data_IF_328171770730
#
_entry.id   IF_328171770730
#
_cell.length_a   1.000
_cell.length_b   1.000
_cell.length_c   1.000
_cell.angle_alpha   90.00
_cell.angle_beta   90.00
_cell.angle_gamma   90.00
#
_symmetry.space_group_name_H-M   'P 1'
#
loop_
_entity.id
_entity.type
_entity.pdbx_description
1 polymer ?
#
# COMPACT_ATOMS: atom_id res chain seq x y z
N UNK A 1 13.61 -2.85 14.74
CA UNK A 1 14.54 -2.49 14.00
C UNK A 1 14.93 -0.98 14.38
N UNK A 2 14.10 -0.11 14.44
CA UNK A 2 15.10 1.00 14.90
C UNK A 2 15.96 1.63 15.94
N UNK A 3 15.56 0.67 16.50
CA UNK A 3 16.67 0.68 18.24
C UNK A 3 17.57 -0.20 18.25
N UNK A 4 17.76 -1.36 17.68
CA UNK A 4 18.86 -2.30 17.03
C UNK A 4 19.84 -1.30 16.11
N UNK A 5 18.62 -0.53 15.05
CA UNK A 5 19.85 -0.21 13.93
C UNK A 5 20.51 1.12 14.69
N UNK A 6 20.28 1.79 15.70
CA UNK A 6 20.53 2.78 16.64
C UNK A 6 21.90 2.41 17.27
N UNK A 7 21.59 1.58 18.37
CA UNK A 7 22.30 0.30 18.87
C UNK A 7 24.00 -0.24 18.57
N UNK A 8 23.70 -0.53 16.87
CA UNK A 8 25.06 -0.70 16.34
C UNK A 8 25.11 0.24 15.26
N UNK A 9 24.51 1.60 15.63
CA UNK A 9 25.30 3.25 14.84
C UNK A 9 24.91 2.86 13.08
N UNK A 10 23.96 2.20 12.78
CA UNK A 10 23.83 1.59 11.12
C UNK A 10 23.29 2.87 10.38
N UNK A 11 23.61 3.66 9.42
CA UNK A 11 23.31 4.53 8.81
C UNK A 11 23.09 4.21 7.07
N UNK A 12 22.07 5.22 6.72
CA UNK A 12 21.61 5.06 5.36
C UNK A 12 21.33 3.67 5.17
N UNK A 13 21.48 3.14 3.93
CA UNK A 13 20.38 2.33 3.72
C UNK A 13 20.44 0.57 4.78
N UNK A 14 21.44 0.43 5.12
CA UNK A 14 21.73 -0.43 6.47
C UNK A 14 20.55 -0.42 7.14
N UNK A 15 20.31 1.54 8.09
CA UNK A 15 19.58 1.39 8.80
C UNK A 15 17.76 1.19 8.10
N UNK A 16 17.41 1.47 6.94
CA UNK A 16 16.42 1.03 6.05
C UNK A 16 15.73 -0.50 6.47
N UNK A 17 17.09 -1.20 6.05
CA UNK A 17 16.53 -2.31 5.73
C UNK A 17 16.16 -2.48 6.74
N UNK A 18 17.14 -3.12 8.03
CA UNK A 18 17.08 -3.11 9.42
C UNK A 18 15.96 -2.76 10.36
N UNK A 19 15.26 -1.79 9.57
CA UNK A 19 13.72 -0.52 10.02
C UNK A 19 12.24 -2.01 8.99
N UNK A 20 12.91 -2.17 8.11
CA UNK A 20 11.70 -2.71 7.06
C UNK A 20 11.68 -3.87 7.72
N UNK A 21 12.52 -4.89 8.06
CA UNK A 21 13.05 -6.04 8.33
C UNK A 21 12.23 -6.46 9.69
N UNK A 22 12.40 -5.47 10.56
CA UNK A 22 11.34 -5.17 11.61
C UNK A 22 10.20 -5.03 11.75
N UNK A 23 9.47 -4.65 10.53
CA UNK A 23 7.92 -4.21 10.16
C UNK A 23 7.58 -5.30 9.63
N UNK A 24 8.05 -5.97 8.85
CA UNK A 24 8.45 -7.71 8.38
C UNK A 24 8.35 -8.58 9.44
N UNK A 25 8.94 -8.34 10.60
CA UNK A 25 8.86 -9.31 11.80
C UNK A 25 7.58 -9.02 12.67
N UNK A 26 7.31 -7.68 12.44
CA UNK A 26 6.01 -7.23 13.65
C UNK A 26 4.78 -8.24 12.98
N UNK A 27 4.66 -7.58 11.89
CA UNK A 27 3.06 -8.19 10.88
C UNK A 27 3.25 -9.98 10.62
N UNK A 28 4.23 -10.66 10.57
CA UNK A 28 5.17 -11.78 10.58
C UNK A 28 4.41 -12.21 12.55
N UNK A 29 4.66 -12.11 13.42
CA UNK A 29 4.22 -13.13 14.03
C UNK A 29 3.19 -12.08 14.87
N UNK A 30 2.53 -10.91 14.46
CA UNK A 30 1.12 -10.39 14.57
C UNK A 30 -0.19 -11.19 13.87
N UNK A 31 0.23 -11.96 12.68
CA UNK A 31 -0.75 -13.12 11.93
C UNK A 31 -0.19 -14.16 11.69
N UNK A 32 0.53 -14.70 12.15
CA UNK A 32 1.39 -15.92 12.11
C UNK A 32 1.80 -15.98 10.38
N UNK A 33 2.20 -14.90 9.70
CA UNK A 33 2.25 -15.11 8.30
C UNK A 33 3.58 -14.31 7.71
N UNK A 34 4.80 -15.14 7.30
CA UNK A 34 5.85 -14.67 7.33
C UNK A 34 6.12 -14.02 6.33
N UNK A 35 5.41 -15.10 5.53
CA UNK A 35 5.56 -14.71 3.73
C UNK A 35 4.82 -13.24 3.32
N UNK A 36 3.62 -12.94 4.05
CA UNK A 36 3.00 -12.12 3.73
C UNK A 36 3.61 -10.51 4.49
N UNK A 37 4.18 -10.76 5.53
CA UNK A 37 4.82 -9.93 6.18
C UNK A 37 6.14 -9.85 5.26
N UNK A 38 6.35 -10.55 4.76
CA UNK A 38 8.03 -9.92 4.09
C UNK A 38 7.68 -9.15 2.56
N UNK A 39 6.37 -10.10 1.81
CA UNK A 39 5.74 -9.01 0.60
C UNK A 39 5.15 -7.83 1.14
N UNK A 40 4.58 -7.79 2.22
CA UNK A 40 4.12 -6.41 2.65
C UNK A 40 5.37 -5.08 3.01
N UNK A 41 6.42 -5.80 3.49
CA UNK A 41 7.82 -4.60 3.26
C UNK A 41 8.03 -4.69 1.48
N UNK A 42 8.17 -5.17 0.42
CA UNK A 42 8.31 -5.27 -0.60
C UNK A 42 7.81 -4.36 -1.55
N UNK A 43 6.10 -4.68 -1.05
CA UNK A 43 4.92 -4.07 -2.04
C UNK A 43 4.75 -2.58 -1.49
N UNK A 44 4.65 -2.26 -0.02
CA UNK A 44 3.82 -1.10 0.63
C UNK A 44 4.80 -0.41 0.90
N UNK A 45 6.24 -0.81 1.65
CA UNK A 45 7.30 -0.58 2.04
C UNK A 45 8.38 0.45 1.34
N UNK A 46 8.78 -0.82 0.49
CA UNK A 46 9.73 -0.14 -0.68
C UNK A 46 9.42 -0.03 -2.38
N UNK A 47 8.38 -0.68 -2.76
CA UNK A 47 7.84 -0.55 -3.69
C UNK A 47 8.87 -0.69 -4.56
N UNK A 48 9.69 -2.00 -3.79
CA UNK A 48 10.98 -2.37 -5.17
C UNK A 48 10.84 -4.23 -4.55
N UNK A 49 10.99 -4.93 -5.19
CA UNK A 49 12.18 -6.18 -5.10
C UNK A 49 13.13 -6.65 -4.96
N UNK A 50 14.05 -5.53 -4.21
CA UNK A 50 15.42 -6.45 -4.05
C UNK A 50 15.84 -7.13 -3.55
N UNK A 51 16.28 -8.19 -3.78
CA UNK A 51 16.75 -9.66 -3.33
C UNK A 51 17.33 -9.00 -2.34
N UNK A 52 18.03 -7.70 -1.63
CA UNK A 52 18.65 -7.82 -0.38
C UNK A 52 17.33 -7.58 0.85
N UNK A 53 16.24 -6.81 0.22
CA UNK A 53 15.22 -6.41 0.96
C UNK A 53 14.58 -7.12 1.37
N UNK A 54 14.29 -8.32 -0.11
CA UNK A 54 13.20 -9.73 0.40
C UNK A 54 14.28 -10.36 1.52
N UNK A 55 15.66 -10.52 1.33
CA UNK A 55 16.08 -11.89 2.08
C UNK A 55 16.34 -11.32 3.79
N UNK A 56 16.48 -10.21 3.87
CA UNK A 56 16.67 -9.73 5.27
C UNK A 56 15.24 -9.21 6.02
N UNK A 57 14.22 -9.08 5.31
CA UNK A 57 12.42 -8.99 5.54
C UNK A 57 12.46 -10.30 5.62
N UNK A 58 12.53 -11.61 4.79
CA UNK A 58 11.91 -12.81 5.38
C UNK A 58 12.84 -13.57 6.49
N UNK A 59 13.94 -13.34 6.35
CA UNK A 59 15.05 -13.71 7.79
C UNK A 59 14.36 -13.31 9.09
N UNK A 60 13.88 -11.61 9.36
CA UNK A 60 13.15 -11.05 10.07
C UNK A 60 11.64 -12.10 10.73
N UNK A 61 11.47 -11.80 9.61
CA UNK A 61 9.78 -12.46 9.31
C UNK A 61 10.15 -13.58 9.87
N UNK A 62 10.48 -14.63 9.45
CA UNK A 62 10.48 -15.82 9.57
C UNK A 62 11.05 -16.44 11.34
N UNK A 63 12.16 -15.80 11.58
CA UNK A 63 12.83 -15.32 13.12
C UNK A 63 11.99 -14.82 13.84
N UNK A 64 10.68 -14.29 13.74
CA UNK A 64 10.02 -13.66 14.48
C UNK A 64 8.81 -14.67 14.82
N UNK A 65 8.45 -15.35 13.84
CA UNK A 65 7.13 -15.69 13.67
C UNK A 65 7.86 -17.19 14.34
N UNK A 66 8.82 -18.02 13.94
CA UNK A 66 9.17 -19.05 14.85
C UNK A 66 9.25 -18.96 16.59
N UNK A 67 9.64 -17.56 17.06
CA UNK A 67 9.65 -17.15 18.38
C UNK A 67 7.92 -16.81 19.11
N UNK A 68 7.36 -16.31 18.01
CA UNK A 68 5.95 -16.15 18.09
C UNK A 68 5.65 -17.64 18.46
N UNK A 69 5.81 -18.69 17.17
CA UNK A 69 4.82 -19.69 17.35
C UNK A 69 5.54 -20.79 18.77
N UNK A 70 6.28 -20.43 19.17
CA UNK A 70 7.43 -21.18 19.81
C UNK A 70 6.36 -20.22 21.50
N UNK A 71 6.15 -19.61 21.97
CA UNK A 71 5.19 -18.77 23.25
C UNK A 71 3.88 -19.00 22.80
N UNK A 72 3.58 -18.98 21.98
CA UNK A 72 1.90 -18.80 21.80
C UNK A 72 1.25 -19.97 20.96
N UNK A 73 2.00 -20.68 20.20
CA UNK A 73 1.88 -22.09 19.44
C UNK A 73 1.59 -22.19 18.32
N UNK A 74 0.75 -23.08 18.08
CA UNK A 74 0.86 -23.22 16.01
C UNK A 74 -0.06 -23.53 15.72
N UNK A 75 -0.74 -21.82 15.77
CA UNK A 75 -2.28 -22.14 15.34
C UNK A 75 -2.91 -20.74 14.56
N UNK A 76 -3.56 -21.46 13.44
CA UNK A 76 -3.75 -19.90 12.32
C UNK A 76 -4.72 -19.01 12.97
N UNK A 77 -4.36 -17.82 12.70
CA UNK A 77 -5.05 -16.55 13.63
C UNK A 77 -6.32 -16.62 13.41
N UNK A 78 -7.09 -16.81 11.90
CA UNK A 78 -8.72 -17.00 12.17
C UNK A 78 -8.16 -18.86 11.43
N UNK A 79 -9.10 -19.29 12.18
CA UNK A 79 -10.01 -20.66 12.52
C UNK A 79 -11.01 -20.98 11.52
N UNK A 80 -10.83 -20.33 10.22
CA UNK A 80 -12.02 -20.50 9.52
C UNK A 80 -12.32 -21.65 8.75
N UNK A 81 -13.13 -22.37 9.36
CA UNK A 81 -13.23 -23.80 8.70
C UNK A 81 -14.42 -23.62 7.50
N UNK A 82 -14.40 -24.01 6.27
CA UNK A 82 -14.98 -24.07 5.27
C UNK A 82 -15.51 -25.43 4.52
N UNK A 83 -15.94 -26.23 4.33
CA UNK A 83 -16.61 -27.18 3.91
C UNK A 83 -16.39 -27.70 2.39
N UNK A 84 -16.51 -26.70 1.37
CA UNK A 84 -16.05 -26.85 -0.10
C UNK A 84 -15.24 -25.55 -0.51
N UNK A 85 -14.42 -25.66 -1.52
CA UNK A 85 -14.02 -24.72 -2.43
C UNK A 85 -15.25 -24.24 -3.30
N UNK A 86 -15.03 -22.83 -3.56
CA UNK A 86 -16.04 -22.49 -4.77
C UNK A 86 -15.69 -23.15 -6.22
N UNK A 87 -16.96 -23.52 -6.76
CA UNK A 87 -16.37 -24.26 -8.22
C UNK A 87 -16.32 -22.76 -8.90
N UNK A 88 -15.65 -23.34 -10.16
CA UNK A 88 -15.66 -22.32 -11.04
C UNK A 88 -16.42 -21.55 -11.52
N UNK A 89 -17.90 -22.55 -11.98
CA UNK A 89 -18.71 -21.65 -12.60
C UNK A 89 -19.64 -20.40 -11.90
N UNK A 90 -18.65 -20.66 -10.33
CA UNK A 90 -19.54 -19.25 -10.00
C UNK A 90 -18.89 -17.94 -9.83
N UNK A 91 -17.08 -18.09 -10.22
CA UNK A 91 -16.80 -17.26 -10.39
C UNK A 91 -16.82 -15.54 -11.01
N UNK A 92 -18.04 -15.74 -11.11
CA UNK A 92 -18.37 -14.14 -11.50
C UNK A 92 -19.09 -13.58 -10.25
N UNK A 93 -19.47 -14.51 -8.99
CA UNK A 93 -19.55 -14.02 -7.81
C UNK A 93 -18.10 -12.67 -7.44
N UNK A 94 -17.12 -13.60 -7.96
CA UNK A 94 -15.83 -13.07 -7.30
C UNK A 94 -15.53 -11.59 -8.09
N UNK A 95 -16.43 -11.04 -9.24
CA UNK A 95 -15.99 -10.23 -10.35
C UNK A 95 -17.08 -8.95 -9.17
N UNK A 96 -18.15 -9.65 -9.60
CA UNK A 96 -19.31 -8.52 -8.59
C UNK A 96 -18.80 -8.24 -7.57
N UNK A 97 -18.43 -9.07 -6.90
CA UNK A 97 -18.03 -8.70 -5.41
C UNK A 97 -16.59 -8.00 -5.73
N UNK A 98 -15.69 -8.28 -6.10
CA UNK A 98 -14.79 -7.51 -6.49
C UNK A 98 -14.89 -5.90 -7.18
N UNK A 99 -15.84 -5.87 -7.96
CA UNK A 99 -16.23 -4.51 -8.07
C UNK A 99 -17.10 -3.47 -6.99
N UNK A 100 -17.54 -4.39 -6.04
CA UNK A 100 -18.78 -3.90 -4.93
C UNK A 100 -17.21 -3.38 -3.89
N UNK A 101 -16.30 -4.43 -3.27
CA UNK A 101 -15.13 -3.89 -2.75
C UNK A 101 -14.63 -3.26 -2.89
N UNK A 102 -13.82 -2.75 -4.66
CA UNK A 102 -13.25 -1.89 -4.93
C UNK A 102 -14.23 -0.34 -4.59
N UNK A 103 -15.34 -0.42 -4.93
CA UNK A 103 -16.08 0.59 -4.82
C UNK A 103 -16.53 1.68 -3.45
N UNK A 104 -16.50 0.34 -2.64
CA UNK A 104 -16.93 0.95 -0.86
C UNK A 104 -15.22 0.75 -0.32
N UNK A 105 -14.22 0.13 -1.21
CA UNK A 105 -12.66 0.66 -0.62
C UNK A 105 -12.12 1.92 -0.84
N UNK A 106 -12.56 2.46 -1.97
CA UNK A 106 -12.70 3.85 -2.57
C UNK A 106 -13.07 5.00 -1.66
N UNK A 107 -14.39 4.79 -1.50
CA UNK A 107 -15.38 5.33 -0.73
C UNK A 107 -14.33 5.09 1.05
N UNK A 108 -13.99 4.29 1.35
CA UNK A 108 -13.14 4.03 2.71
C UNK A 108 -11.94 4.95 2.57
N UNK A 109 -11.07 4.84 1.48
CA UNK A 109 -9.88 5.93 1.57
C UNK A 109 -10.12 7.35 1.42
N UNK A 110 -11.44 7.73 0.68
CA UNK A 110 -11.52 9.74 0.92
C UNK A 110 -12.32 9.75 2.01
N UNK A 111 -13.27 8.87 2.47
CA UNK A 111 -13.65 9.12 3.67
C UNK A 111 -12.37 8.81 5.53
N UNK A 112 -11.46 7.92 4.99
CA UNK A 112 -10.51 8.38 6.37
C UNK A 112 -9.42 9.56 5.81
N UNK A 113 -8.91 9.82 4.53
CA UNK A 113 -8.34 10.70 4.23
C UNK A 113 -8.64 12.23 4.16
N UNK A 114 -10.35 11.96 4.56
CA UNK A 114 -10.90 13.78 4.90
C UNK A 114 -10.74 13.55 6.59
N UNK A 115 -10.64 12.40 7.58
CA UNK A 115 -11.26 12.93 9.08
C UNK A 115 -10.12 13.42 9.85
N UNK A 116 -8.61 14.12 9.43
CA UNK A 116 -8.16 15.32 9.92
C UNK A 116 -8.44 16.86 9.33
N UNK A 117 -9.48 17.06 8.82
CA UNK A 117 -9.96 17.83 7.93
C UNK A 117 -11.10 18.20 9.04
N UNK A 118 -11.99 17.06 9.41
CA UNK A 118 -13.25 17.04 10.05
C UNK A 118 -12.50 17.35 11.78
N UNK A 119 -11.76 16.84 11.97
CA UNK A 119 -11.38 17.08 13.28
C UNK A 119 -10.71 18.17 13.59
N UNK A 120 -9.82 18.93 12.39
CA UNK A 120 -9.34 20.21 12.63
C UNK A 120 -10.67 21.37 12.98
N UNK A 121 -12.18 21.02 12.20
CA UNK A 121 -13.34 21.86 12.82
C UNK A 121 -13.63 21.57 14.18
N UNK A 122 -13.30 21.13 14.84
CA UNK A 122 -13.83 20.71 16.04
C UNK A 122 -12.78 21.51 17.17
N UNK A 123 -12.66 22.79 16.73
CA UNK A 123 -11.64 23.67 17.31
C UNK A 123 -11.64 24.23 18.77
N UNK A 124 -12.97 24.11 19.60
CA UNK A 124 -13.84 24.23 21.47
C UNK A 124 -12.73 22.88 21.90
N UNK A 125 -12.20 22.17 21.14
CA UNK A 125 -11.60 21.14 21.87
C UNK A 125 -9.95 20.68 21.35
N UNK A 126 -9.10 21.31 22.54
CA UNK A 126 -7.50 20.84 22.51
C UNK A 126 -7.17 19.76 21.58
N UNK A 127 -6.40 19.54 21.24
CA UNK A 127 -5.67 18.36 20.31
C UNK A 127 -5.65 17.20 21.06
N UNK A 128 -5.04 17.28 22.66
CA UNK A 128 -4.68 16.32 23.57
C UNK A 128 -6.16 16.02 24.10
N UNK A 129 -7.33 16.71 23.92
CA UNK A 129 -8.78 16.43 24.17
C UNK A 129 -9.63 15.45 22.69
N UNK A 130 -9.22 15.73 21.80
CA UNK A 130 -9.43 15.06 20.77
C UNK A 130 -9.80 13.38 20.70
N UNK A 131 -8.67 12.96 21.41
CA UNK A 131 -8.37 11.63 21.35
C UNK A 131 -9.37 10.83 22.13
N UNK A 132 -9.88 11.59 23.38
CA UNK A 132 -11.41 11.37 24.31
C UNK A 132 -12.30 10.92 23.27
N UNK A 133 -12.94 11.56 22.21
CA UNK A 133 -13.73 11.12 21.59
C UNK A 133 -14.05 10.09 21.22
N UNK A 134 -13.09 9.10 20.73
CA UNK A 134 -13.29 7.89 20.24
C UNK A 134 -13.16 6.88 21.52
N UNK A 135 -12.76 6.94 22.69
CA UNK A 135 -12.98 6.54 23.47
C UNK A 135 -14.69 6.44 24.32
N UNK A 136 -14.70 7.55 24.38
CA UNK A 136 -16.65 7.68 24.91
C UNK A 136 -17.00 6.90 23.98
N UNK A 137 -17.12 7.21 22.63
CA UNK A 137 -18.27 6.61 21.44
C UNK A 137 -17.80 4.60 22.00
N UNK A 138 -16.77 4.22 22.17
CA UNK A 138 -16.17 3.30 22.51
C UNK A 138 -17.19 2.60 23.32
N UNK A 139 -17.17 3.21 25.05
CA UNK A 139 -17.60 2.60 25.76
C UNK A 139 -19.16 2.38 25.56
N UNK A 140 -19.93 3.27 24.71
CA UNK A 140 -21.08 3.01 24.24
C UNK A 140 -21.30 1.71 23.52
N UNK A 141 -20.64 1.18 22.41
CA UNK A 141 -20.30 0.50 21.70
C UNK A 141 -20.21 -1.05 22.62
N UNK A 142 -18.94 -0.76 23.38
CA UNK A 142 -18.73 -1.75 24.50
C UNK A 142 -19.73 -2.15 25.02
N UNK A 143 -20.74 -1.12 25.71
CA UNK A 143 -21.74 -1.87 26.72
C UNK A 143 -23.21 -2.52 26.09
N UNK A 144 -23.19 -1.92 24.80
CA UNK A 144 -24.48 -2.98 23.93
C UNK A 144 -23.94 -3.74 23.06
N UNK A 145 -22.97 -3.72 22.55
CA UNK A 145 -22.05 -4.79 21.53
C UNK A 145 -20.37 -4.65 21.64
N UNK A 146 -20.29 -5.47 22.83
CA UNK A 146 -18.53 -5.76 22.84
C UNK A 146 -18.03 -6.48 22.44
N UNK A 147 -18.97 -7.64 21.41
CA UNK A 147 -18.01 -8.12 20.34
C UNK A 147 -18.01 -7.28 19.09
N UNK A 148 -18.19 -6.41 19.16
CA UNK A 148 -17.73 -4.81 18.00
C UNK A 148 -16.13 -4.68 18.51
N UNK A 149 -15.63 -4.61 19.47
CA UNK A 149 -14.48 -4.19 19.79
C UNK A 149 -13.35 -4.78 19.39
N UNK A 150 -12.84 -3.88 19.31
CA UNK A 150 -11.00 -4.05 19.28
C UNK A 150 -10.99 -3.77 17.37
N UNK A 151 -9.92 -4.71 16.88
CA UNK A 151 -9.62 -4.71 15.53
C UNK A 151 -10.60 -5.65 14.63
N UNK A 152 -11.62 -6.65 15.41
CA UNK A 152 -12.71 -7.30 14.99
C UNK A 152 -12.00 -8.82 13.78
N UNK A 153 -11.45 -9.41 14.95
CA UNK A 153 -11.06 -10.95 14.84
C UNK A 153 -11.55 -11.75 15.44
N UNK A 154 -12.43 -11.20 16.81
CA UNK A 154 -13.58 -11.65 17.11
C UNK A 154 -14.73 -12.07 16.18
N UNK A 155 -14.87 -10.84 15.68
CA UNK A 155 -16.38 -10.74 14.75
C UNK A 155 -15.94 -11.87 13.54
N UNK A 156 -14.57 -11.86 12.99
CA UNK A 156 -14.40 -12.28 11.54
C UNK A 156 -14.47 -14.09 12.25
N UNK A 157 -13.93 -14.60 13.51
CA UNK A 157 -14.03 -15.98 14.04
C UNK A 157 -15.56 -16.29 14.08
N UNK A 158 -16.55 -15.39 14.96
CA UNK A 158 -17.31 -15.56 14.97
C UNK A 158 -18.42 -16.22 13.89
N UNK A 159 -18.23 -14.94 12.79
CA UNK A 159 -18.89 -15.74 11.19
C UNK A 159 -18.29 -17.42 11.10
N UNK A 160 -17.39 -18.06 11.46
CA UNK A 160 -17.17 -19.21 11.33
C UNK A 160 -18.32 -20.34 12.10
N UNK A 161 -19.04 -19.56 12.96
CA UNK A 161 -19.87 -20.25 14.00
C UNK A 161 -21.47 -19.79 13.45
N UNK A 162 -21.47 -18.68 12.89
CA UNK A 162 -22.97 -18.34 12.50
C UNK A 162 -22.96 -17.04 11.85
N UNK A 163 -23.36 -16.84 11.01
CA UNK A 163 -23.74 -15.77 9.94
C UNK A 163 -24.90 -14.91 10.34
N UNK A 164 -25.11 -13.96 10.79
CA UNK A 164 -26.12 -13.15 11.08
C UNK A 164 -26.70 -12.84 9.90
N UNK A 165 -28.26 -12.17 10.64
CA UNK A 165 -29.19 -11.65 9.36
C UNK A 165 -28.82 -10.77 8.76
N UNK A 166 -29.12 -10.73 7.40
CA UNK A 166 -28.70 -9.23 6.37
C UNK A 166 -28.74 -7.88 7.04
N UNK A 167 -29.64 -7.51 7.90
CA UNK A 167 -29.95 -6.16 8.97
C UNK A 167 -29.58 -6.06 9.48
N UNK A 168 -28.82 -7.04 10.74
CA UNK A 168 -27.52 -7.33 10.99
C UNK A 168 -26.40 -6.87 10.95
N UNK A 169 -25.95 -7.92 9.88
CA UNK A 169 -24.68 -7.50 9.09
C UNK A 169 -24.68 -5.58 8.48
N UNK A 170 -25.31 -5.21 8.22
CA UNK A 170 -25.80 -4.10 7.74
C UNK A 170 -25.02 -2.87 9.00
N UNK A 171 -26.01 -2.90 9.75
CA UNK A 171 -26.05 -2.03 11.17
C UNK A 171 -24.20 -2.95 12.00
N UNK A 172 -24.07 -3.95 11.32
CA UNK A 172 -22.57 -3.95 12.34
C UNK A 172 -21.40 -3.14 11.04
N UNK A 173 -21.58 -3.22 9.37
CA UNK A 173 -21.32 -2.73 8.46
C UNK A 173 -21.09 -0.77 8.98
N UNK A 174 -21.94 -0.56 9.08
CA UNK A 174 -22.13 1.02 10.06
C UNK A 174 -21.57 1.39 10.65
N UNK A 175 -21.57 0.50 12.11
CA UNK A 175 -20.78 1.00 13.16
C UNK A 175 -19.21 0.64 13.03
N UNK A 176 -18.88 -0.40 12.25
CA UNK A 176 -17.45 -0.86 12.19
C UNK A 176 -16.82 0.58 11.58
N UNK A 177 -17.82 0.50 10.10
CA UNK A 177 -17.46 1.87 9.33
C UNK A 177 -16.77 3.04 9.96
N UNK A 178 -17.91 3.57 10.70
CA UNK A 178 -17.87 4.79 11.19
C UNK A 178 -16.83 4.90 12.64
N UNK A 179 -16.85 4.07 13.71
CA UNK A 179 -16.28 3.78 14.14
C UNK A 179 -14.91 3.81 13.75
N UNK A 180 -14.29 2.74 12.89
CA UNK A 180 -12.67 3.04 12.20
C UNK A 180 -12.40 4.45 12.00
N UNK A 181 -13.24 5.59 11.16
CA UNK A 181 -13.42 6.61 10.80
C UNK A 181 -12.68 7.12 12.17
N UNK A 182 -13.54 7.12 12.61
CA UNK A 182 -13.38 7.97 14.20
C UNK A 182 -12.49 7.74 14.72
N UNK A 183 -12.16 6.32 14.87
CA UNK A 183 -11.00 6.30 16.36
C UNK A 183 -9.34 6.59 15.20
N UNK A 184 -8.93 6.51 14.19
CA UNK A 184 -7.78 6.63 13.26
C UNK A 184 -7.98 8.01 13.27
N UNK A 185 -8.98 8.90 13.08
CA UNK A 185 -9.21 10.57 12.25
C UNK A 185 -8.64 11.05 13.90
N UNK A 186 -8.82 10.53 15.04
CA UNK A 186 -8.17 10.88 16.25
C UNK A 186 -6.93 11.41 16.25
N UNK A 187 -6.24 11.04 15.91
CA UNK A 187 -4.51 11.07 15.39
C UNK A 187 -4.11 9.93 16.75
N UNK A 188 -4.76 9.22 17.58
CA UNK A 188 -4.24 8.47 18.60
C UNK A 188 -3.10 7.71 17.61
N UNK A 189 -2.53 6.87 18.55
CA UNK A 189 -1.90 5.37 17.11
C UNK A 189 -2.56 4.43 17.32
N UNK A 190 -2.37 3.77 16.14
CA UNK A 190 -3.47 3.03 15.79
C UNK A 190 -3.21 2.37 14.57
N UNK A 191 -3.83 1.01 13.70
CA UNK A 191 -3.21 0.75 13.00
C UNK A 191 -5.04 0.07 12.26
N UNK A 192 -4.97 0.18 10.79
CA UNK A 192 -6.33 0.64 9.91
C UNK A 192 -6.26 -0.92 9.18
N UNK A 193 -5.34 -1.83 9.49
CA UNK A 193 -5.20 -3.46 8.87
C UNK A 193 -6.22 -4.12 9.23
N UNK A 194 -6.09 -4.61 10.68
CA UNK A 194 -7.46 -5.61 11.18
C UNK A 194 -9.09 -4.74 10.82
N UNK A 195 -9.14 -3.39 10.98
CA UNK A 195 -10.51 -3.06 10.70
C UNK A 195 -11.06 -3.32 9.13
N UNK A 196 -10.19 -3.12 8.38
CA UNK A 196 -10.11 -3.10 6.62
C UNK A 196 -10.30 -4.79 6.45
N UNK A 197 -9.84 -5.59 7.25
CA UNK A 197 -10.38 -7.34 6.72
C UNK A 197 -11.59 -7.54 7.47
N UNK A 198 -11.79 -6.99 8.54
CA UNK A 198 -12.97 -7.29 9.54
C UNK A 198 -14.31 -6.62 8.08
N UNK A 199 -14.19 -5.08 7.85
CA UNK A 199 -14.93 -4.75 7.34
C UNK A 199 -14.85 -5.48 5.70
N UNK A 200 -14.35 -6.21 5.13
CA UNK A 200 -14.22 -6.57 3.86
C UNK A 200 -14.66 -8.27 4.40
N UNK A 201 -14.62 -8.85 5.42
CA UNK A 201 -15.72 -9.99 6.07
C UNK A 201 -16.93 -9.72 5.84
N UNK A 202 -16.94 -8.66 6.83
CA UNK A 202 -18.30 -7.91 6.52
C UNK A 202 -19.56 -8.15 5.34
N UNK A 203 -18.74 -7.26 4.28
CA UNK A 203 -19.15 -7.06 3.03
C UNK A 203 -19.34 -8.32 2.54
N UNK A 204 -18.26 -9.35 2.35
CA UNK A 204 -18.66 -10.77 2.28
C UNK A 204 -19.68 -11.60 2.74
N UNK A 205 -19.92 -11.03 3.95
CA UNK A 205 -20.98 -12.03 4.63
C UNK A 205 -22.42 -11.23 3.77
N UNK A 206 -22.36 -10.06 3.69
CA UNK A 206 -23.84 -9.38 3.43
C UNK A 206 -24.21 -9.79 1.71
N UNK A 207 -22.54 -9.83 1.16
CA UNK A 207 -23.38 -10.39 -0.60
C UNK A 207 -23.17 -11.51 -0.41
N UNK A 208 -23.26 -12.69 0.30
CA UNK A 208 -23.14 -14.05 0.55
C UNK A 208 -24.32 -14.87 1.37
N UNK A 209 -25.22 -13.91 1.84
CA UNK A 209 -26.20 -14.15 2.51
C UNK A 209 -27.68 -13.29 1.30
N UNK A 210 -27.08 -12.39 0.49
CA UNK A 210 -28.13 -12.00 -0.80
C UNK A 210 -28.09 -12.95 -1.55
N UNK A 211 -26.82 -13.10 -1.95
CA UNK A 211 -27.11 -14.16 -2.93
C UNK A 211 -27.63 -15.60 -2.70
N UNK A 212 -27.69 -15.51 -1.47
CA UNK A 212 -27.91 -17.19 -1.05
C UNK A 212 -29.61 -16.49 -0.98
N UNK A 213 -29.93 -15.93 -0.61
CA UNK A 213 -31.70 -15.18 -0.10
C UNK A 213 -32.44 -15.38 -1.89
N UNK A 214 -31.24 -14.68 -2.60
CA UNK A 214 -31.81 -14.77 -4.15
C UNK A 214 -32.05 -16.03 -4.83
N UNK A 215 -31.08 -17.07 -4.16
CA UNK A 215 -31.04 -18.23 -4.64
C UNK A 215 -29.44 -18.94 -5.91
N UNK A 216 -29.33 -17.55 -5.94
CA UNK A 216 -27.64 -17.67 -6.78
C UNK A 216 -26.42 -18.36 -6.26
N UNK A 217 -26.81 -18.73 -4.94
CA UNK A 217 -25.45 -19.16 -4.26
C UNK A 217 -26.14 -19.99 -3.02
N UNK A 218 -25.85 -21.50 -3.43
CA UNK A 218 -25.67 -22.13 -2.26
C UNK A 218 -25.33 -22.11 -0.09
N UNK A 219 -25.54 -21.98 0.44
CA UNK A 219 -25.50 -21.26 1.82
C UNK A 219 -23.82 -21.66 2.06
N UNK A 220 -23.48 -22.69 1.98
CA UNK A 220 -21.82 -23.22 1.95
C UNK A 220 -21.03 -22.76 1.53
N UNK A 221 -21.22 -21.36 0.56
CA UNK A 221 -20.06 -20.97 0.46
C UNK A 221 -19.92 -19.52 0.65
N UNK A 222 -21.00 -18.91 1.56
CA UNK A 222 -20.59 -17.52 2.05
C UNK A 222 -19.21 -17.74 2.85
N UNK A 223 -19.42 -18.81 3.52
CA UNK A 223 -17.96 -18.51 4.14
C UNK A 223 -16.57 -18.13 3.36
N UNK A 224 -16.32 -18.76 2.17
CA UNK A 224 -15.60 -18.62 0.80
C UNK A 224 -15.75 -17.13 0.76
N UNK A 225 -17.00 -16.35 0.52
CA UNK A 225 -16.72 -14.81 0.31
C UNK A 225 -16.29 -14.31 1.09
N UNK A 226 -16.58 -14.48 2.37
CA UNK A 226 -16.21 -13.86 3.74
C UNK A 226 -14.73 -13.72 3.81
N UNK A 227 -13.70 -14.74 3.49
CA UNK A 227 -12.49 -15.05 3.87
C UNK A 227 -11.94 -14.29 2.46
N UNK A 228 -12.81 -14.27 1.26
CA UNK A 228 -12.05 -13.83 -0.16
C UNK A 228 -12.25 -12.09 -0.56
N UNK A 229 -13.50 -11.50 0.39
CA UNK A 229 -13.52 -10.14 0.79
C UNK A 229 -12.41 -9.41 2.01
N UNK A 230 -12.01 -10.33 2.91
CA UNK A 230 -11.14 -9.65 3.67
C UNK A 230 -9.63 -9.65 2.49
N UNK A 231 -9.32 -10.17 2.06
CA UNK A 231 -7.80 -10.24 0.71
C UNK A 231 -8.73 -9.05 -0.20
N UNK A 232 -10.04 -9.15 -0.93
CA UNK A 232 -10.27 -7.83 -1.97
C UNK A 232 -10.00 -6.65 -1.26
N UNK A 233 -10.85 -6.31 0.14
CA UNK A 233 -10.96 -5.17 0.72
C UNK A 233 -9.59 -4.40 0.65
N UNK A 234 -8.91 -5.62 1.49
CA UNK A 234 -7.41 -4.71 1.55
C UNK A 234 -6.54 -4.61 0.39
N UNK A 235 -6.70 -5.65 -0.52
CA UNK A 235 -5.94 -5.20 -1.74
C UNK A 235 -6.52 -4.02 -2.71
N UNK A 236 -7.71 -3.47 -2.96
CA UNK A 236 -8.34 -2.29 -2.98
C UNK A 236 -7.61 -1.17 -2.40
N UNK A 237 -7.75 -1.47 -1.56
CA UNK A 237 -7.34 0.02 0.03
C UNK A 237 -5.83 -0.26 -0.32
N UNK A 238 -5.36 -0.87 0.21
CA UNK A 238 -3.75 -0.64 0.41
C UNK A 238 -3.33 -0.87 -1.18
N UNK A 239 -3.43 -1.27 -2.15
CA UNK A 239 -3.12 -1.04 -3.19
C UNK A 239 -2.31 -2.56 -3.23
N UNK A 240 -2.05 -3.28 -2.21
CA UNK A 240 -1.12 -4.41 -2.50
C UNK A 240 -1.52 -5.85 -2.37
N UNK A 241 -2.08 -6.43 -3.99
CA UNK A 241 -3.01 -7.25 -3.88
C UNK A 241 -2.12 -8.61 -3.15
N UNK A 242 -0.74 -8.93 -3.72
CA UNK A 242 -0.14 -9.67 -3.66
C UNK A 242 -0.18 -9.87 -1.81
N UNK A 243 0.57 -9.03 -0.89
CA UNK A 243 -0.09 -8.95 0.06
C UNK A 243 -1.29 -9.61 0.61
N UNK A 244 -2.33 -9.25 -0.05
CA UNK A 244 -3.63 -9.35 0.58
C UNK A 244 -3.76 -11.15 0.33
N UNK A 245 -3.27 -11.53 -0.47
CA UNK A 245 -3.55 -13.03 -1.01
C UNK A 245 -3.10 -13.85 0.21
N UNK A 246 -1.61 -12.97 -0.17
CA UNK A 246 -0.89 -14.38 0.69
C UNK A 246 -1.00 -14.20 1.98
N UNK A 247 -1.42 -12.86 2.81
CA UNK A 247 -1.88 -13.23 3.75
C UNK A 247 -2.80 -13.41 4.85
N UNK A 248 -3.84 -13.62 3.80
CA UNK A 248 -5.23 -13.94 4.02
C UNK A 248 -5.28 -15.55 3.75
N UNK A 249 -4.56 -15.92 2.78
CA UNK A 249 -3.82 -17.34 3.13
C UNK A 249 -3.46 -18.39 3.98
N UNK A 250 -1.89 -17.34 4.44
CA UNK A 250 -1.28 -18.00 5.94
C UNK A 250 -2.10 -17.53 7.17
N UNK A 251 -3.47 -16.74 7.05
CA UNK A 251 -3.96 -16.64 8.11
C UNK A 251 -5.12 -17.83 8.70
N UNK A 252 -5.46 -18.05 7.37
CA UNK A 252 -6.42 -18.93 7.20
C UNK A 252 -5.92 -20.25 7.17
N UNK A 253 -4.49 -20.32 7.08
CA UNK A 253 -3.47 -21.67 6.60
C UNK A 253 -3.90 -22.58 5.79
N UNK A 254 -4.68 -22.26 4.93
CA UNK A 254 -5.10 -22.81 3.60
C UNK A 254 -4.48 -22.50 1.51
N UNK A 255 -4.08 -23.24 1.18
CA UNK A 255 -3.27 -22.58 -0.02
C UNK A 255 -4.60 -23.12 -1.18
N UNK A 256 -5.69 -23.77 -1.44
CA UNK A 256 -6.53 -23.96 -2.07
C UNK A 256 -7.29 -22.59 -2.67
N UNK A 257 -7.26 -21.84 -2.03
CA UNK A 257 -8.05 -20.72 -2.27
C UNK A 257 -7.34 -19.34 -3.09
N UNK A 258 -5.80 -19.55 -3.45
CA UNK A 258 -4.80 -18.21 -4.50
C UNK A 258 -5.80 -18.13 -5.02
N UNK A 259 -6.86 -18.78 -6.28
CA UNK A 259 -6.97 -18.53 -7.35
C UNK A 259 -8.38 -17.26 -7.63
N UNK A 260 -9.53 -18.16 -6.15
CA UNK A 260 -10.37 -16.78 -6.20
C UNK A 260 -10.12 -15.88 -5.36
N UNK A 261 -8.97 -15.86 -4.28
CA UNK A 261 -8.56 -14.87 -3.89
C UNK A 261 -7.97 -14.06 -4.75
N UNK A 262 -6.99 -14.37 -5.97
CA UNK A 262 -6.12 -13.37 -6.51
C UNK A 262 -7.34 -12.92 -7.83
N UNK A 263 -8.44 -13.21 -7.93
CA UNK A 263 -9.37 -12.88 -9.59
C UNK A 263 -10.14 -11.88 -8.28
N UNK A 264 -10.34 -12.11 -6.75
CA UNK A 264 -11.11 -11.29 -6.18
C UNK A 264 -10.83 -9.46 -6.04
N UNK A 265 -8.95 -9.89 -5.10
CA UNK A 265 -8.36 -8.80 -5.24
C UNK A 265 -7.71 -8.46 -6.26
N UNK A 266 -7.60 -8.72 -7.25
CA UNK A 266 -7.05 -7.96 -8.50
C UNK A 266 -8.34 -7.16 -9.51
N UNK A 267 -9.46 -7.64 -8.88
CA UNK A 267 -10.62 -6.86 -9.59
C UNK A 267 -11.03 -5.90 -8.61
N UNK A 268 -11.16 -5.70 -7.10
CA UNK A 268 -10.91 -4.59 -6.69
C UNK A 268 -9.66 -4.10 -6.59
N UNK A 269 -8.73 -4.24 -6.91
CA UNK A 269 -7.56 -3.40 -7.21
C UNK A 269 -7.98 -2.73 -8.34
N UNK A 270 -8.04 -3.21 -9.31
CA UNK A 270 -8.10 -2.87 -10.59
C UNK A 270 -9.46 -1.33 -10.52
N UNK A 271 -10.82 -2.21 -9.64
CA UNK A 271 -11.72 -0.53 -9.61
C UNK A 271 -11.14 0.14 -9.10
N UNK A 272 -10.46 0.23 -8.07
CA UNK A 272 -9.77 1.55 -7.38
C UNK A 272 -8.69 1.93 -7.93
N UNK A 273 -7.97 1.13 -9.03
CA UNK A 273 -7.22 2.37 -9.56
C UNK A 273 -8.04 2.86 -10.45
N UNK A 274 -8.46 2.49 -11.33
CA UNK A 274 -9.68 3.36 -12.22
C UNK A 274 -10.50 4.44 -11.57
N UNK A 275 -10.80 4.45 -10.43
CA UNK A 275 -11.18 5.69 -9.49
C UNK A 275 -10.37 6.62 -9.11
N UNK A 276 -8.87 6.33 -9.17
CA UNK A 276 -7.65 7.08 -8.99
C UNK A 276 -7.55 7.23 -7.46
N UNK A 277 -7.97 6.21 -7.15
CA UNK A 277 -7.33 5.96 -5.55
C UNK A 277 -6.19 5.61 -5.33
N UNK A 278 -5.44 6.60 -4.49
CA UNK A 278 -3.93 6.41 -4.00
C UNK A 278 -3.59 5.12 -3.13
N UNK A 279 -2.71 4.26 -2.57
CA UNK A 279 -2.18 3.24 -1.93
C UNK A 279 -2.13 4.41 -0.51
N UNK A 280 -3.30 4.06 0.15
CA UNK A 280 -3.78 4.21 1.57
C UNK A 280 -2.83 4.70 2.58
N UNK A 281 -1.18 3.56 2.83
CA UNK A 281 -0.43 4.05 3.42
C UNK A 281 0.63 5.10 3.59
N UNK A 282 0.88 5.22 1.93
CA UNK A 282 1.42 6.29 1.18
C UNK A 282 0.74 7.47 1.69
N UNK A 283 -0.60 7.53 1.13
CA UNK A 283 -1.55 9.09 1.36
C UNK A 283 -1.42 9.40 2.56
N UNK A 284 -1.82 8.58 3.63
CA UNK A 284 -1.48 8.74 5.07
C UNK A 284 0.11 8.86 5.73
N UNK A 285 0.90 8.54 4.99
CA UNK A 285 2.39 8.98 5.41
C UNK A 285 2.60 10.56 4.62
N UNK A 286 2.30 10.76 3.35
CA UNK A 286 2.52 12.33 3.11
C UNK A 286 1.41 13.02 3.64
N UNK A 287 0.12 12.79 4.61
CA UNK A 287 -0.53 13.80 5.15
C UNK A 287 0.15 14.12 6.61
N UNK A 288 1.09 12.69 7.23
CA UNK A 288 1.66 13.29 8.13
C UNK A 288 3.19 13.78 8.55
N UNK A 289 3.83 13.96 7.28
CA UNK A 289 4.96 14.11 6.92
C UNK A 289 5.33 15.71 6.53
N UNK A 290 4.15 16.52 6.40
CA UNK A 290 4.14 18.24 5.52
C UNK A 290 3.45 18.75 5.98
N UNK A 291 4.40 19.56 6.93
CA UNK A 291 3.78 20.77 6.81
C UNK A 291 3.42 21.80 5.26
N UNK A 292 2.47 21.59 5.13
CA UNK A 292 1.93 21.94 3.65
C UNK A 292 2.69 23.08 2.92
N UNK A 293 3.23 23.83 3.45
CA UNK A 293 4.50 25.24 3.25
C UNK A 293 5.49 24.70 2.27
N UNK A 294 6.52 23.74 2.89
CA UNK A 294 7.72 23.27 2.59
C UNK A 294 7.55 22.09 1.40
N UNK A 295 6.12 21.55 1.71
CA UNK A 295 6.70 20.06 0.42
C UNK A 295 6.27 20.42 -1.13
N UNK A 296 5.76 21.85 -1.24
CA UNK A 296 5.25 22.15 -2.27
C UNK A 296 6.33 22.53 -3.09
N UNK A 297 7.52 22.96 -2.27
CA UNK A 297 8.29 23.88 -3.14
C UNK A 297 9.29 22.85 -3.95
N UNK A 298 9.63 21.60 -3.60
CA UNK A 298 11.04 20.59 -3.63
C UNK A 298 10.79 19.65 -4.02
N UNK A 299 10.49 18.78 -4.78
CA UNK A 299 10.42 17.32 -4.82
C UNK A 299 11.43 16.90 -6.29
N UNK A 300 12.81 16.25 -5.61
CA UNK A 300 13.90 16.04 -6.30
C UNK A 300 13.17 14.82 -7.25
N UNK A 301 12.75 15.25 -8.52
CA UNK A 301 12.55 14.54 -9.50
C UNK A 301 14.09 14.05 -10.39
N UNK A 302 14.05 12.53 -11.01
CA UNK A 302 14.94 12.25 -11.52
C UNK A 302 14.80 12.96 -13.04
N UNK A 303 15.14 13.43 -13.87
CA UNK A 303 14.99 13.18 -15.74
C UNK A 303 15.69 12.69 -16.58
N UNK A 304 15.52 11.62 -17.07
CA UNK A 304 16.09 10.81 -18.10
C UNK A 304 16.60 11.43 -19.36
N UNK A 305 17.74 11.51 -20.20
CA UNK A 305 17.19 12.17 -20.98
C UNK A 305 18.34 11.77 -22.17
N UNK A 306 18.21 10.71 -23.17
CA UNK A 306 18.57 10.22 -24.46
C UNK A 306 19.46 10.86 -24.98
N UNK A 307 20.98 10.77 -25.79
CA UNK A 307 21.44 11.32 -25.96
C UNK A 307 21.20 10.55 -28.09
N UNK A 308 20.77 11.16 -28.74
CA UNK A 308 20.19 10.37 -29.90
C UNK A 308 21.76 10.59 -31.01
N UNK A 309 21.70 9.83 -31.64
CA UNK A 309 22.81 9.72 -32.74
C UNK A 309 22.30 11.02 -33.94
N UNK A 310 23.33 11.50 -34.08
CA UNK A 310 23.61 12.81 -34.41
C UNK A 310 23.07 14.51 -33.47
N UNK A 311 22.79 13.87 -32.06
CA UNK A 311 22.52 14.77 -31.13
C UNK A 311 23.79 15.82 -30.92
N UNK A 312 23.42 17.45 -30.97
CA UNK A 312 24.41 18.17 -30.76
C UNK A 312 25.04 17.67 -29.20
N UNK A 313 24.57 17.24 -28.37
CA UNK A 313 25.02 17.07 -27.08
C UNK A 313 26.32 15.86 -27.48
N UNK A 314 26.49 15.12 -28.71
CA UNK A 314 27.17 14.18 -29.08
C UNK A 314 29.02 15.08 -29.11
N UNK A 315 29.80 14.39 -28.46
CA UNK A 315 31.25 14.37 -28.46
C UNK A 315 31.58 16.10 -27.40
N UNK A 316 30.65 16.58 -26.34
CA UNK A 316 30.71 17.67 -25.85
C UNK A 316 31.17 17.12 -24.51
N UNK A 317 32.18 18.07 -23.58
CA UNK A 317 32.21 18.23 -22.27
C UNK A 317 31.32 18.33 -21.53
N UNK A 318 30.93 17.83 -20.58
CA UNK A 318 29.96 18.00 -19.10
C UNK A 318 29.91 19.35 -19.01
N UNK A 319 31.07 20.09 -18.61
CA UNK A 319 31.65 21.41 -18.26
C UNK A 319 30.89 22.62 -19.34
N UNK A 320 31.25 22.00 -20.48
CA UNK A 320 30.92 22.69 -21.45
C UNK A 320 29.62 23.14 -22.17
N UNK A 321 28.57 21.88 -21.47
CA UNK A 321 27.00 22.31 -21.78
C UNK A 321 26.57 23.75 -20.18
N UNK A 322 25.70 24.29 -21.15
CA UNK A 322 24.87 25.54 -20.34
C UNK A 322 24.10 25.01 -19.87
N UNK A 323 24.01 24.23 -18.78
CA UNK A 323 23.26 23.07 -17.70
C UNK A 323 22.15 24.46 -17.15
N UNK A 324 20.87 24.10 -16.71
CA UNK A 324 20.00 24.60 -16.36
C UNK A 324 20.25 24.80 -14.82
N UNK A 325 20.07 25.69 -14.34
CA UNK A 325 20.73 26.01 -13.07
C UNK A 325 19.65 25.58 -12.17
N UNK A 326 18.71 24.64 -12.30
CA UNK A 326 17.20 23.99 -11.66
C UNK A 326 17.73 22.47 -11.96
N UNK A 327 18.49 22.18 -12.63
CA UNK A 327 19.10 20.74 -12.72
C UNK A 327 20.58 20.56 -12.47
N UNK A 328 20.22 19.96 -11.93
CA UNK A 328 22.14 18.74 -11.64
C UNK A 328 22.31 17.64 -11.74
N UNK A 329 23.11 17.35 -13.37
CA UNK A 329 23.75 16.17 -13.68
C UNK A 329 24.38 15.28 -12.87
N UNK A 330 23.45 14.34 -12.30
CA UNK A 330 24.46 13.33 -11.35
C UNK A 330 24.25 12.13 -11.75
N UNK A 331 24.48 11.58 -13.09
CA UNK A 331 24.58 10.35 -13.35
C UNK A 331 24.86 10.19 -14.97
N UNK A 332 25.33 9.68 -15.86
CA UNK A 332 25.57 9.09 -17.16
C UNK A 332 25.07 7.46 -17.58
N UNK A 333 23.39 7.26 -18.07
CA UNK A 333 23.91 5.36 -18.05
C UNK A 333 24.80 5.39 -19.95
N UNK A 334 25.58 4.32 -19.71
CA UNK A 334 25.93 4.30 -21.01
C UNK A 334 26.10 2.68 -20.99
N UNK A 335 25.34 2.25 -21.86
CA UNK A 335 24.83 1.00 -21.82
C UNK A 335 24.20 0.61 -20.09
N UNK A 336 24.71 -0.61 -20.12
CA UNK A 336 24.79 -1.11 -18.43
C UNK A 336 25.59 -0.46 -17.71
N UNK A 337 26.25 0.05 -17.41
CA UNK A 337 27.38 1.02 -16.99
C UNK A 337 26.75 2.06 -17.07
N UNK A 338 27.07 2.71 -15.01
CA UNK A 338 26.47 4.09 -14.84
C UNK A 338 28.04 4.85 -14.38
N UNK A 339 27.71 6.22 -15.05
CA UNK A 339 29.10 6.84 -15.08
C UNK A 339 28.77 8.14 -14.54
N UNK A 340 30.02 8.61 -13.21
CA UNK A 340 29.61 9.49 -12.96
C UNK A 340 30.45 10.52 -13.23
N UNK A 341 28.92 11.79 -13.64
CA UNK A 341 30.05 12.27 -14.77
C UNK A 341 30.70 13.69 -13.74
N UNK A 342 31.89 13.92 -14.03
CA UNK A 342 32.89 14.93 -13.76
C UNK A 342 33.20 15.67 -15.35
N UNK A 343 33.59 17.35 -14.85
CA UNK A 343 33.34 18.16 -15.92
C UNK A 343 34.33 18.32 -16.99
N UNK A 344 35.39 17.29 -17.25
CA UNK A 344 36.03 16.51 -18.09
C UNK A 344 35.15 15.44 -18.93
N UNK A 345 34.01 14.76 -18.39
CA UNK A 345 33.12 13.26 -19.05
C UNK A 345 32.82 13.76 -20.00
N UNK A 346 33.13 13.35 -21.54
CA UNK A 346 33.05 13.33 -22.82
C UNK A 346 31.51 12.47 -22.72
N UNK A 347 30.49 13.11 -23.15
CA UNK A 347 29.26 12.37 -23.47
C UNK A 347 29.02 12.27 -24.93
N UNK A 348 28.87 10.89 -25.01
CA UNK A 348 28.43 10.04 -26.11
C UNK A 348 27.01 10.31 -26.96
N UNK A 349 27.01 9.52 -27.95
CA UNK A 349 25.52 8.70 -28.75
C UNK A 349 25.13 7.64 -27.86
N UNK A 350 24.10 7.49 -27.68
CA UNK A 350 23.76 6.17 -27.15
C UNK A 350 23.18 6.43 -25.17
N UNK A 351 24.01 7.68 -25.16
CA UNK A 351 24.20 7.72 -23.24
C UNK A 351 22.77 8.20 -23.15
N UNK A 352 22.33 7.98 -21.79
CA UNK A 352 21.27 8.52 -21.12
C UNK A 352 21.78 9.24 -19.84
N UNK A 353 21.53 10.89 -20.16
CA UNK A 353 21.81 11.40 -19.09
C UNK A 353 20.84 11.66 -17.96
N UNK A 354 20.82 11.57 -16.28
CA UNK A 354 20.20 11.90 -15.26
C UNK A 354 20.41 12.78 -14.57
N UNK A 355 19.40 13.30 -14.96
CA UNK A 355 19.34 15.07 -14.21
C UNK A 355 18.63 14.94 -12.65
N UNK A 356 18.86 15.64 -11.77
CA UNK A 356 17.86 15.94 -10.84
C UNK A 356 17.26 17.62 -10.78
N UNK A 357 16.45 17.54 -10.90
CA UNK A 357 15.52 18.30 -10.53
C UNK A 357 14.18 18.72 -10.25
N UNK A 358 13.92 19.48 -9.86
CA UNK A 358 12.29 19.75 -9.19
C UNK A 358 10.97 19.37 -10.10
N UNK A 359 10.43 18.48 -9.72
CA UNK A 359 9.02 18.20 -10.43
C UNK A 359 8.45 18.97 -11.50
N UNK A 360 8.14 20.07 -9.97
CA UNK A 360 7.56 21.53 -10.84
C UNK A 360 8.49 22.10 -12.14
N UNK A 361 9.55 21.96 -12.07
CA UNK A 361 10.26 22.34 -13.56
C UNK A 361 11.01 21.67 -14.39
N UNK A 362 10.44 20.34 -14.21
CA UNK A 362 10.82 19.01 -14.91
C UNK A 362 10.21 19.58 -16.44
N UNK A 363 9.15 19.74 -16.62
CA UNK A 363 8.82 20.21 -17.89
C UNK A 363 9.38 21.11 -18.54
N UNK A 364 9.90 22.31 -17.87
CA UNK A 364 11.05 23.34 -18.15
C UNK A 364 12.37 23.14 -18.44
N UNK A 365 12.81 22.37 -17.87
CA UNK A 365 14.80 21.46 -17.65
C UNK A 365 14.51 21.07 -19.14
N UNK A 366 13.47 20.03 -19.04
CA UNK A 366 13.22 19.01 -20.38
C UNK A 366 13.48 19.74 -21.87
N UNK A 367 12.70 20.91 -22.07
CA UNK A 367 12.19 21.41 -22.94
C UNK A 367 13.46 22.08 -23.49
N UNK A 368 14.30 22.85 -22.05
CA UNK A 368 15.56 23.77 -22.09
C UNK A 368 16.29 22.82 -23.23
N UNK A 369 17.08 21.44 -22.29
CA UNK A 369 17.63 20.75 -22.93
C UNK A 369 17.71 20.07 -24.55
N UNK A 370 16.45 19.92 -24.84
CA UNK A 370 15.66 19.71 -26.16
C UNK A 370 16.07 20.63 -27.00
N UNK A 371 15.57 21.60 -26.37
CA UNK A 371 16.31 23.08 -27.52
C UNK A 371 17.89 23.10 -27.69
N UNK A 372 18.45 22.92 -26.52
CA UNK A 372 20.32 22.85 -27.21
C UNK A 372 20.15 21.41 -27.65
N UNK A 373 20.10 20.48 -27.03
CA UNK A 373 19.90 19.24 -28.65
C UNK A 373 19.38 19.65 -29.93
N UNK A 374 18.32 20.17 -30.27
CA UNK A 374 18.19 21.15 -31.52
C UNK A 374 18.57 22.14 -32.14
N UNK A 375 19.16 23.21 -31.30
CA UNK A 375 19.56 24.82 -32.05
C UNK A 375 20.92 24.12 -32.31
N UNK A 376 21.77 23.03 -32.49
CA UNK A 376 22.97 22.75 -32.83
C UNK A 376 22.94 22.02 -34.40
N UNK A 377 21.60 21.12 -34.32
CA UNK A 377 21.69 20.41 -35.58
C UNK A 377 21.46 21.24 -37.04
N UNK A 378 21.03 22.70 -36.79
CA UNK A 378 20.40 23.66 -37.49
C UNK A 378 22.76 24.57 -38.07
N UNK A 379 22.34 24.54 -37.25
CA UNK A 379 24.06 25.51 -37.38
C UNK A 379 25.23 24.26 -37.93
N UNK A 380 25.34 22.87 -38.29
CA UNK A 380 25.59 22.49 -39.10
C UNK A 380 25.95 21.67 -40.55
N UNK A 381 24.46 22.38 -40.85
CA UNK A 381 23.56 22.34 -41.79
C UNK A 381 23.74 23.33 -42.73
N UNK A 382 24.85 24.85 -42.36
CA UNK A 382 24.82 25.43 -42.71
C UNK A 382 26.42 26.47 -43.35
N UNK A 383 26.92 25.22 -43.32
CA UNK A 383 28.36 25.96 -43.76
C UNK A 383 28.64 24.68 -45.25
N UNK A 384 29.01 25.67 -46.29
CA UNK A 384 28.82 25.09 -47.62
C UNK A 384 30.17 23.91 -47.82
#
# INVERSE_FOLDING_TARGET
>A
GQGLAGGFKLRGTDRRLLIASGSAAGLAAAFNAPIAGTLFVLEEVYHNFSPLVWLTALAGAIGSDFISLNVFGLVPVLHLSYSRSLPVTSYWHLILLGILLGLLGYLYQRVLLAMPRWYQRLTHLPRAIQGVVPFVLLMAVGYFTPNLLGGGNSLIVGFGQYVPSLLVLLGIFVIRFIFSMISYGSGLPGGIFLPILSLGAVIGAVYGVVMNQLGLLPHVYIMNLIIFSMAGYFAGIGKAPFTAILLVTEMVGNLTHLMPLAVLSLTAYLVVDLLGGAPIYEALLEQMTIPKTVAQLHRPDRLEIPVFVGSSLNGKLVRDMPWPKEALLIGIRRGEREVIPHGDTLIREGDTLVLLTDEAQRARVKRRIDAFSAALATAHKSEP
#
